data_IF_552207001941
#
_entry.id   IF_552207001941
#
_cell.length_a   1.000
_cell.length_b   1.000
_cell.length_c   1.000
_cell.angle_alpha   90.00
_cell.angle_beta   90.00
_cell.angle_gamma   90.00
#
_symmetry.space_group_name_H-M   'P 1'
#
loop_
_entity.id
_entity.type
_entity.pdbx_description
1 polymer ?
#
# COMPACT_ATOMS: atom_id res chain seq x y z
N UNK A 1 0.12 -9.05 7.19
CA UNK A 1 -0.56 -7.29 6.68
C UNK A 1 1.15 -6.97 5.70
N UNK A 2 0.84 -5.94 4.98
CA UNK A 2 1.85 -5.36 4.63
C UNK A 2 2.38 -4.48 4.50
N UNK A 3 3.79 -4.14 5.04
CA UNK A 3 4.48 -3.10 5.59
C UNK A 3 4.77 -2.41 4.75
N UNK A 4 5.17 -1.33 4.76
CA UNK A 4 5.51 0.34 4.44
C UNK A 4 6.33 0.12 3.14
N UNK A 5 5.83 0.41 2.23
CA UNK A 5 6.98 0.41 1.05
C UNK A 5 7.24 -1.03 0.34
N UNK A 6 6.60 -2.17 1.18
CA UNK A 6 6.74 -3.54 0.63
C UNK A 6 5.43 -3.50 -0.37
N UNK A 7 5.38 -4.88 -1.61
CA UNK A 7 5.06 -4.97 -2.64
C UNK A 7 3.81 -5.64 -2.15
N UNK A 8 2.35 -4.55 -2.76
CA UNK A 8 1.13 -4.68 -2.28
C UNK A 8 0.06 -5.84 -3.73
N UNK A 9 1.35 -6.57 -4.29
CA UNK A 9 0.82 -6.76 -5.76
C UNK A 9 -0.32 -8.08 -6.12
N UNK A 10 -0.02 -8.75 -4.43
CA UNK A 10 -1.63 -9.49 -4.43
C UNK A 10 -2.55 -8.76 -3.07
N UNK A 11 -3.86 -8.34 -3.73
CA UNK A 11 -4.26 -7.88 -3.04
C UNK A 11 -5.60 -8.14 -2.26
N UNK A 12 -4.89 -9.31 -2.17
CA UNK A 12 -5.16 -10.61 -0.98
C UNK A 12 -4.84 -10.02 1.00
N UNK A 13 -4.07 -9.39 0.87
CA UNK A 13 -3.25 -8.61 2.29
C UNK A 13 -3.27 -6.71 2.00
N UNK A 14 -4.49 -6.63 3.05
CA UNK A 14 -4.57 -4.99 3.64
C UNK A 14 -2.87 -4.78 3.91
N UNK A 15 -2.63 -3.67 3.80
CA UNK A 15 -1.26 -2.87 4.72
C UNK A 15 -1.68 -2.76 6.23
N UNK A 16 -0.40 -3.29 6.98
CA UNK A 16 -0.41 -3.36 8.21
C UNK A 16 -1.10 -2.23 8.65
N UNK A 17 -0.57 -0.53 8.71
CA UNK A 17 -1.31 0.31 8.72
C UNK A 17 -2.67 0.26 8.48
N UNK A 18 -3.51 0.66 8.75
CA UNK A 18 -5.05 0.79 8.59
C UNK A 18 -5.14 2.16 7.65
N UNK A 19 -4.23 2.78 8.01
CA UNK A 19 -4.51 4.23 7.20
C UNK A 19 -3.18 4.32 6.00
N UNK A 20 -2.68 3.27 6.10
CA UNK A 20 -2.01 2.70 4.31
C UNK A 20 -2.74 2.47 3.53
N UNK A 21 -2.89 2.43 2.13
CA UNK A 21 -3.57 2.12 1.17
C UNK A 21 -2.00 1.45 0.16
N UNK A 22 -2.57 0.78 -0.62
CA UNK A 22 -2.01 -0.18 -1.52
C UNK A 22 -1.97 1.18 -3.09
N UNK A 23 -0.65 1.61 -2.98
CA UNK A 23 -0.77 2.72 -4.14
C UNK A 23 -0.08 2.44 -5.04
N UNK A 24 -0.73 2.02 -6.50
CA UNK A 24 0.13 1.77 -7.46
C UNK A 24 0.59 3.12 -8.64
N UNK A 25 1.61 3.31 -9.01
CA UNK A 25 2.52 4.16 -9.81
C UNK A 25 2.85 3.28 -11.11
N UNK A 26 3.14 3.87 -12.26
CA UNK A 26 3.60 3.34 -13.06
C UNK A 26 3.24 2.25 -13.69
N UNK A 27 1.87 2.52 -14.49
CA UNK A 27 0.78 1.80 -15.13
C UNK A 27 0.41 0.17 -13.80
N UNK A 28 0.72 0.42 -13.00
CA UNK A 28 0.71 -0.30 -11.83
C UNK A 28 1.84 -1.38 -12.07
N UNK A 29 2.99 -1.28 -12.64
CA UNK A 29 4.01 -1.93 -12.31
C UNK A 29 4.72 -1.58 -11.32
N UNK A 30 4.85 -0.90 -10.24
CA UNK A 30 5.63 -0.56 -8.92
C UNK A 30 3.89 -0.29 -8.15
N UNK A 31 3.61 -1.24 -7.11
CA UNK A 31 2.30 -1.49 -6.09
C UNK A 31 2.63 -1.39 -4.55
N UNK A 32 2.29 -0.42 -3.93
CA UNK A 32 3.41 -0.32 -2.79
C UNK A 32 2.46 0.40 -1.61
N UNK A 33 2.76 -0.01 -0.75
CA UNK A 33 1.68 0.42 1.14
C UNK A 33 2.07 2.00 1.10
N UNK A 34 1.16 2.86 1.13
CA UNK A 34 1.42 4.35 1.09
C UNK A 34 0.21 4.77 1.95
N UNK A 35 0.47 5.19 3.11
CA UNK A 35 -0.31 6.03 3.83
C UNK A 35 -0.48 7.19 3.40
N UNK A 36 -2.41 7.65 3.48
CA UNK A 36 -3.15 8.76 2.35
C UNK A 36 -3.37 9.68 3.44
N UNK A 37 -2.62 10.54 3.70
CA UNK A 37 -2.30 11.88 4.68
C UNK A 37 -2.36 11.38 6.23
N UNK A 38 -2.00 12.06 7.42
CA UNK A 38 -1.33 12.78 8.34
C UNK A 38 -3.14 12.10 9.25
N UNK A 39 -4.02 11.85 8.55
CA UNK A 39 -5.14 12.09 9.75
C UNK A 39 -6.09 10.44 10.09
N UNK A 40 -4.63 10.08 10.34
CA UNK A 40 -4.85 8.31 10.71
C UNK A 40 -3.05 8.38 10.51
#
# INVERSE_FOLDING_TARGET
CIRHLESCFDYSMPCCDPCATCYCRFFKAICYCRKIGNIC
#
